data_IF_801629089643
#
_entry.id   IF_801629089643
#
_cell.length_a   1.000
_cell.length_b   1.000
_cell.length_c   1.000
_cell.angle_alpha   90.00
_cell.angle_beta   90.00
_cell.angle_gamma   90.00
#
_symmetry.space_group_name_H-M   'P 1'
#
loop_
_entity.id
_entity.type
_entity.pdbx_description
1 polymer ?
#
# COMPACT_ATOMS: atom_id res chain seq x y z
N UNK A 1 -14.38 -9.72 28.27
CA UNK A 1 -14.22 -8.00 28.70
C UNK A 1 -13.91 -7.49 27.00
N UNK A 2 -15.10 -6.72 26.92
CA UNK A 2 -15.36 -5.98 25.87
C UNK A 2 -14.22 -5.06 25.39
N UNK A 3 -13.40 -5.14 24.47
CA UNK A 3 -11.76 -4.65 24.60
C UNK A 3 -11.82 -3.30 24.20
N UNK A 4 -13.49 -2.56 24.00
CA UNK A 4 -13.81 -1.19 23.80
C UNK A 4 -13.60 -0.49 25.32
N UNK A 5 -14.58 -1.50 26.13
CA UNK A 5 -14.30 -0.85 27.60
C UNK A 5 -13.32 -0.60 28.13
N UNK A 6 -12.48 -1.16 27.97
CA UNK A 6 -10.58 -2.08 28.18
C UNK A 6 -10.12 -0.40 27.64
N UNK A 7 -10.28 0.09 26.40
CA UNK A 7 -10.02 1.97 25.92
C UNK A 7 -10.75 2.56 27.17
N UNK A 8 -11.67 2.98 26.71
CA UNK A 8 -12.48 3.72 27.43
C UNK A 8 -12.02 4.09 28.57
N UNK A 9 -11.63 3.11 30.00
CA UNK A 9 -11.13 2.95 31.12
C UNK A 9 -10.00 2.88 31.23
N UNK A 10 -9.06 2.88 29.97
CA UNK A 10 -7.96 3.80 29.44
C UNK A 10 -7.59 5.24 29.64
N UNK A 11 -8.89 5.70 29.78
CA UNK A 11 -8.86 7.43 29.45
C UNK A 11 -8.53 7.30 27.82
N UNK A 12 -8.61 6.83 26.52
CA UNK A 12 -8.11 6.75 25.34
C UNK A 12 -9.82 7.31 24.88
N UNK A 13 -9.64 8.27 23.80
CA UNK A 13 -10.88 8.80 23.88
C UNK A 13 -11.02 7.77 21.92
N UNK A 14 -12.35 8.43 21.67
CA UNK A 14 -12.86 7.69 20.33
C UNK A 14 -14.34 7.52 20.23
N UNK A 15 -14.50 6.40 19.94
CA UNK A 15 -16.32 6.30 18.88
C UNK A 15 -16.34 4.39 19.36
N UNK A 16 -17.27 4.36 19.62
CA UNK A 16 -17.83 2.71 19.08
C UNK A 16 -19.15 2.92 18.96
N UNK A 17 -19.38 2.12 17.58
CA UNK A 17 -21.18 1.90 17.30
C UNK A 17 -20.54 0.23 17.18
N UNK A 18 -21.88 -0.13 17.58
CA UNK A 18 -22.03 -2.24 17.66
C UNK A 18 -22.32 -2.51 16.43
N UNK A 19 -21.67 -3.32 16.23
CA UNK A 19 -21.78 -4.25 15.19
C UNK A 19 -21.26 -3.87 14.24
N UNK A 20 -21.35 -2.42 13.39
CA UNK A 20 -20.93 -1.95 12.37
C UNK A 20 -19.21 -0.89 12.46
N UNK A 21 -19.28 -0.39 13.49
CA UNK A 21 -18.27 0.74 13.67
C UNK A 21 -18.55 1.43 12.96
N UNK A 22 -16.84 1.69 12.94
CA UNK A 22 -16.73 2.67 11.49
C UNK A 22 -16.88 3.15 10.03
N UNK A 23 -17.63 1.60 9.77
CA UNK A 23 -17.50 1.04 8.59
C UNK A 23 -18.29 2.03 7.28
N UNK A 24 -19.57 2.64 7.92
CA UNK A 24 -20.05 3.68 7.33
C UNK A 24 -19.87 4.68 6.86
N UNK A 25 -18.79 5.51 8.08
CA UNK A 25 -18.06 6.89 7.86
C UNK A 25 -17.08 6.57 6.90
N UNK A 26 -16.37 5.31 6.69
CA UNK A 26 -14.82 4.85 6.17
C UNK A 26 -15.60 4.97 4.68
N UNK A 27 -16.95 4.43 4.83
CA UNK A 27 -17.19 3.77 3.10
C UNK A 27 -17.68 5.15 2.54
N UNK A 28 -18.93 6.18 3.66
CA UNK A 28 -18.95 7.54 2.50
C UNK A 28 -17.87 8.57 2.34
N UNK A 29 -16.62 8.46 2.98
CA UNK A 29 -15.48 9.51 2.87
C UNK A 29 -15.15 8.70 0.82
N UNK A 30 -15.13 7.29 1.10
CA UNK A 30 -14.29 6.94 0.04
C UNK A 30 -15.44 7.26 -1.07
N UNK A 31 -16.62 7.27 -0.84
CA UNK A 31 -17.46 7.16 -1.96
C UNK A 31 -17.47 8.91 -2.46
N UNK A 32 -17.75 9.70 -1.73
CA UNK A 32 -17.28 10.96 -2.04
C UNK A 32 -15.47 11.77 -2.59
N UNK A 33 -14.94 10.53 -3.13
CA UNK A 33 -13.40 10.52 -3.29
C UNK A 33 -13.13 11.52 -2.04
N UNK A 34 -12.99 11.17 -0.83
CA UNK A 34 -12.17 12.33 0.00
C UNK A 34 -11.62 10.85 0.53
N UNK A 35 -10.76 9.89 0.31
CA UNK A 35 -10.60 8.71 1.10
C UNK A 35 -9.51 9.06 2.29
N UNK A 36 -8.85 10.27 2.61
CA UNK A 36 -8.13 10.76 3.94
C UNK A 36 -9.30 11.76 4.87
N UNK A 37 -10.51 11.80 4.34
CA UNK A 37 -11.62 12.97 5.22
C UNK A 37 -12.11 12.32 6.44
N UNK A 38 -12.40 11.25 6.41
CA UNK A 38 -12.58 10.10 7.68
C UNK A 38 -11.41 10.89 8.55
N UNK A 39 -9.83 10.50 8.51
CA UNK A 39 -8.76 10.06 9.23
C UNK A 39 -8.77 11.81 9.82
N UNK A 40 -8.61 12.63 8.93
CA UNK A 40 -8.48 14.26 9.41
C UNK A 40 -9.62 14.77 10.24
N UNK A 41 -11.11 14.07 10.20
CA UNK A 41 -11.94 14.32 11.21
C UNK A 41 -11.99 13.78 12.27
N UNK A 42 -11.61 12.50 12.37
CA UNK A 42 -11.30 12.23 13.74
C UNK A 42 -9.93 12.24 14.28
N UNK A 43 -8.79 12.71 13.82
CA UNK A 43 -7.69 13.27 14.28
C UNK A 43 -8.32 15.00 15.04
N UNK A 44 -9.15 15.70 14.17
CA UNK A 44 -9.50 16.96 14.68
C UNK A 44 -10.31 16.89 15.68
N UNK A 45 -10.90 15.57 15.99
CA UNK A 45 -12.19 15.31 17.27
C UNK A 45 -11.49 14.68 17.94
N UNK A 46 -10.29 13.88 17.89
CA UNK A 46 -10.39 12.87 19.02
C UNK A 46 -8.47 12.95 19.34
N UNK A 47 -7.87 14.05 18.80
CA UNK A 47 -5.91 14.21 18.71
C UNK A 47 -5.36 12.77 18.22
N UNK A 48 -4.07 12.87 18.67
CA UNK A 48 -3.04 12.14 18.21
C UNK A 48 -3.51 10.66 18.38
N UNK A 49 -4.00 10.15 19.54
CA UNK A 49 -4.35 9.15 19.62
C UNK A 49 -5.74 8.21 19.80
N UNK A 50 -6.37 7.46 18.82
CA UNK A 50 -7.96 7.28 19.29
C UNK A 50 -8.33 5.97 19.17
N UNK A 51 -9.18 5.21 19.97
CA UNK A 51 -9.85 3.93 19.32
C UNK A 51 -10.69 4.48 18.16
N UNK A 52 -10.79 3.53 17.54
CA UNK A 52 -12.28 3.14 16.68
C UNK A 52 -12.27 1.26 16.60
N UNK A 53 -13.62 1.55 15.09
CA UNK A 53 -14.11 -0.01 15.59
C UNK A 53 -14.06 -0.11 13.86
N UNK A 54 -13.59 -1.47 13.37
CA UNK A 54 -13.41 -1.72 12.46
C UNK A 54 -14.92 -2.97 11.94
N UNK A 55 -16.33 -2.58 12.54
CA UNK A 55 -17.33 -3.79 12.51
C UNK A 55 -16.86 -4.35 14.12
N UNK A 56 -16.57 -6.03 14.33
CA UNK A 56 -16.38 -6.15 15.46
C UNK A 56 -14.91 -6.25 15.89
N UNK A 57 -13.86 -5.47 14.90
CA UNK A 57 -12.52 -6.03 15.35
C UNK A 57 -12.46 -3.89 16.05
N UNK A 58 -12.03 -4.18 17.13
CA UNK A 58 -11.13 -2.68 17.75
C UNK A 58 -10.07 -2.57 16.85
N UNK A 59 -9.74 -1.28 16.79
CA UNK A 59 -8.47 -0.24 16.47
C UNK A 59 -8.20 0.76 17.20
N UNK A 60 -6.82 0.76 17.35
CA UNK A 60 -6.09 2.01 18.15
C UNK A 60 -5.24 2.61 16.82
N UNK A 61 -5.24 3.38 16.42
CA UNK A 61 -5.14 4.52 15.91
C UNK A 61 -4.03 5.50 16.54
N UNK A 62 -2.85 5.89 15.96
CA UNK A 62 -2.42 6.88 16.23
C UNK A 62 -1.20 7.83 15.07
N UNK A 63 -1.18 8.99 15.86
CA UNK A 63 -0.15 9.73 14.80
C UNK A 63 0.77 10.66 15.94
N UNK A 64 1.13 10.05 16.87
CA UNK A 64 2.17 10.66 17.83
C UNK A 64 3.36 9.52 16.83
N UNK A 65 4.78 10.65 16.20
CA UNK A 65 5.40 9.90 16.32
C UNK A 65 6.84 8.98 16.96
N UNK A 66 6.51 9.00 18.72
CA UNK A 66 6.50 8.07 19.46
C UNK A 66 6.16 6.96 19.67
N UNK A 67 4.98 6.69 19.40
CA UNK A 67 3.59 5.60 19.76
C UNK A 67 4.27 5.33 18.18
N UNK A 68 4.34 5.80 16.95
CA UNK A 68 4.81 5.23 15.71
C UNK A 68 6.39 4.84 15.59
N UNK A 69 7.10 5.04 16.25
CA UNK A 69 8.82 4.09 16.36
C UNK A 69 8.73 3.07 17.49
N UNK A 70 7.61 3.83 18.57
CA UNK A 70 7.52 2.75 19.32
C UNK A 70 6.95 0.85 19.10
N UNK A 71 5.86 1.26 17.88
CA UNK A 71 5.55 0.46 17.46
C UNK A 71 6.05 -0.47 15.98
N UNK A 72 6.56 0.62 15.61
CA UNK A 72 6.64 0.27 13.66
C UNK A 72 8.35 -0.35 13.92
N UNK A 73 9.33 0.34 15.25
CA UNK A 73 10.64 -0.20 15.30
C UNK A 73 11.18 -1.07 16.41
N UNK A 74 10.50 -0.35 17.80
CA UNK A 74 11.34 -0.71 19.19
C UNK A 74 10.47 -2.55 19.17
N UNK A 75 9.32 -2.29 18.99
CA UNK A 75 8.31 -3.31 19.66
C UNK A 75 7.71 -3.90 18.34
N UNK A 76 8.13 -4.14 17.41
CA UNK A 76 7.65 -4.16 16.33
C UNK A 76 7.35 -6.07 15.91
N UNK A 77 7.63 -6.55 16.77
CA UNK A 77 8.04 -8.59 16.91
C UNK A 77 6.22 -8.54 17.67
N UNK A 78 6.09 -7.15 18.49
CA UNK A 78 4.83 -7.79 19.18
C UNK A 78 3.24 -7.12 18.18
N UNK A 79 3.93 -6.90 17.02
CA UNK A 79 2.46 -6.26 16.14
C UNK A 79 2.65 -7.14 14.91
N UNK A 80 1.72 -8.13 15.16
CA UNK A 80 1.29 -9.08 13.97
C UNK A 80 0.35 -8.39 12.73
N UNK A 81 0.63 -8.40 11.08
CA UNK A 81 -0.85 -7.68 10.53
C UNK A 81 -1.96 -8.41 10.62
N UNK A 82 -2.87 -7.75 10.34
CA UNK A 82 -4.55 -8.03 10.82
C UNK A 82 -4.59 -9.42 10.27
N UNK A 83 -5.47 -10.51 10.71
CA UNK A 83 -5.83 -11.56 10.36
C UNK A 83 -6.79 -11.24 9.22
N UNK A 84 -7.31 -9.72 9.69
CA UNK A 84 -8.70 -9.46 8.21
C UNK A 84 -7.94 -9.16 6.98
N UNK A 85 -7.08 -8.53 7.29
CA UNK A 85 -6.10 -8.07 6.43
C UNK A 85 -4.82 -9.14 5.32
N UNK A 86 -4.54 -9.70 6.52
CA UNK A 86 -4.26 -10.96 5.46
C UNK A 86 -5.27 -11.96 5.06
N UNK A 87 -6.25 -12.83 5.76
CA UNK A 87 -7.10 -12.96 5.14
C UNK A 87 -7.52 -12.45 3.16
N UNK A 88 -8.30 -11.28 3.98
CA UNK A 88 -8.18 -10.46 2.16
C UNK A 88 -7.34 -10.63 1.44
N UNK A 89 -5.92 -10.17 1.62
CA UNK A 89 -5.07 -9.92 0.83
C UNK A 89 -4.56 -11.34 0.37
N UNK A 90 -4.38 -12.25 0.76
CA UNK A 90 -4.52 -13.47 0.66
C UNK A 90 -4.82 -14.48 -0.66
N UNK A 91 -6.26 -14.11 -0.95
CA UNK A 91 -7.18 -13.95 -1.73
C UNK A 91 -6.40 -14.12 -3.20
N UNK A 92 -5.90 -12.94 -3.10
CA UNK A 92 -4.71 -12.50 -4.60
C UNK A 92 -3.25 -13.28 -4.75
N UNK A 93 -2.88 -13.02 -3.29
CA UNK A 93 -1.11 -12.91 -3.44
C UNK A 93 -1.05 -14.29 -2.91
N UNK A 94 -1.80 -15.04 -2.37
CA UNK A 94 -1.22 -16.72 -1.57
C UNK A 94 -0.76 -16.16 -0.50
N UNK A 95 -0.90 -17.35 0.94
CA UNK A 95 -0.82 -16.56 1.76
C UNK A 95 0.64 -17.05 2.22
N UNK A 96 1.39 -17.69 1.24
CA UNK A 96 3.14 -17.44 1.80
C UNK A 96 3.61 -16.11 0.92
N UNK A 97 2.81 -15.31 0.37
CA UNK A 97 3.58 -14.03 0.06
C UNK A 97 4.51 -13.26 0.86
N UNK A 98 5.54 -12.57 0.59
CA UNK A 98 6.46 -11.71 1.38
C UNK A 98 5.42 -10.41 2.08
N UNK A 99 4.40 -10.02 1.50
CA UNK A 99 3.65 -9.46 2.24
C UNK A 99 2.82 -9.85 3.39
N UNK A 100 2.74 -10.92 3.26
CA UNK A 100 1.80 -11.54 4.07
C UNK A 100 1.98 -12.23 5.38
N UNK A 101 3.22 -13.01 4.59
CA UNK A 101 4.20 -13.80 5.81
C UNK A 101 4.31 -12.86 7.14
N UNK A 102 4.69 -13.87 7.99
CA UNK A 102 5.28 -12.70 9.63
C UNK A 102 6.70 -13.66 9.64
N UNK A 103 7.48 -13.13 11.03
CA UNK A 103 8.89 -13.51 11.70
C UNK A 103 9.67 -14.21 11.11
N UNK A 104 9.66 -15.07 10.99
CA UNK A 104 10.81 -15.73 10.60
C UNK A 104 10.88 -15.88 8.97
N UNK A 105 9.88 -16.30 8.37
CA UNK A 105 9.13 -16.62 7.25
C UNK A 105 9.77 -15.08 6.83
N UNK A 106 9.15 -14.15 7.19
CA UNK A 106 9.13 -12.80 6.43
C UNK A 106 10.90 -12.85 6.37
N UNK A 107 11.37 -12.68 7.25
CA UNK A 107 13.07 -12.63 7.39
C UNK A 107 13.39 -13.55 6.42
N UNK A 108 13.24 -14.64 6.12
CA UNK A 108 13.44 -15.52 4.90
C UNK A 108 13.27 -14.78 3.71
N UNK A 109 12.26 -14.61 3.33
CA UNK A 109 11.50 -13.99 1.92
C UNK A 109 12.20 -12.73 1.72
N UNK A 110 12.69 -12.24 3.08
CA UNK A 110 13.28 -10.62 2.83
C UNK A 110 14.87 -10.87 2.48
N UNK A 111 15.60 -11.68 3.21
CA UNK A 111 16.63 -12.62 2.63
C UNK A 111 17.32 -12.73 1.32
N UNK A 112 16.37 -13.47 1.29
CA UNK A 112 16.43 -13.88 -0.85
C UNK A 112 15.77 -12.85 -1.54
N UNK A 113 15.05 -11.91 -1.12
CA UNK A 113 14.05 -10.81 -2.12
C UNK A 113 15.51 -9.31 -1.94
N UNK A 114 16.14 -9.06 -0.82
CA UNK A 114 16.69 -8.06 -0.69
C UNK A 114 17.80 -7.52 -1.45
N UNK A 115 18.96 -8.85 -1.99
CA UNK A 115 19.70 -8.68 -3.21
C UNK A 115 19.77 -8.15 -4.40
N UNK A 116 18.25 -8.47 -5.02
CA UNK A 116 18.08 -7.65 -5.86
C UNK A 116 17.75 -6.02 -5.98
N UNK A 117 17.48 -5.78 -4.88
CA UNK A 117 17.41 -4.22 -4.63
C UNK A 117 18.87 -3.61 -4.26
N UNK A 118 19.95 -3.88 -4.37
CA UNK A 118 21.28 -3.47 -3.70
C UNK A 118 21.51 -2.85 -5.15
N UNK A 119 22.54 -1.41 -4.85
CA UNK A 119 22.87 -0.51 -5.55
C UNK A 119 23.14 -0.45 -6.72
N UNK A 120 24.13 -1.99 -6.93
CA UNK A 120 24.72 -2.60 -7.88
C UNK A 120 23.61 -3.47 -9.03
N UNK A 121 23.27 -4.07 -8.44
CA UNK A 121 21.80 -4.52 -9.03
C UNK A 121 20.80 -3.57 -9.73
N UNK A 122 20.44 -2.88 -8.89
CA UNK A 122 19.72 -1.45 -9.58
C UNK A 122 20.42 -0.33 -10.94
N UNK A 123 21.48 -0.42 -10.63
CA UNK A 123 22.68 -0.06 -11.85
C UNK A 123 22.48 -0.80 -12.64
N UNK A 124 22.79 -1.80 -12.85
CA UNK A 124 22.84 -2.87 -13.80
C UNK A 124 21.14 -2.73 -14.65
N UNK A 125 20.27 -2.55 -14.55
CA UNK A 125 19.22 -2.01 -14.50
C UNK A 125 18.39 -0.97 -15.37
N UNK A 126 19.65 0.03 -14.72
CA UNK A 126 18.98 1.45 -15.20
C UNK A 126 19.14 1.58 -17.09
N UNK A 127 20.04 1.38 -17.38
CA UNK A 127 19.84 1.26 -19.27
C UNK A 127 18.98 0.79 -19.64
N UNK A 128 18.28 -0.60 -19.29
CA UNK A 128 17.41 -1.20 -19.57
C UNK A 128 15.87 -0.37 -19.39
N UNK A 129 15.91 0.45 -18.01
CA UNK A 129 14.46 1.02 -17.77
C UNK A 129 14.75 2.58 -18.89
N UNK A 130 16.45 2.88 -18.96
CA UNK A 130 15.96 4.27 -20.14
C UNK A 130 16.01 3.56 -21.65
N UNK A 131 16.04 3.06 -22.36
CA UNK A 131 15.77 2.22 -23.33
C UNK A 131 13.87 1.94 -23.28
N UNK A 132 12.97 1.31 -22.14
CA UNK A 132 11.81 1.08 -22.64
C UNK A 132 11.50 2.83 -22.00
N UNK A 133 11.60 3.04 -21.49
CA UNK A 133 11.11 4.33 -21.43
C UNK A 133 11.46 5.69 -22.64
N UNK A 134 12.37 5.33 -23.13
CA UNK A 134 12.71 6.23 -24.62
C UNK A 134 11.74 5.49 -25.56
N UNK A 135 11.69 4.21 -25.70
CA UNK A 135 10.76 3.60 -26.35
C UNK A 135 9.16 3.96 -26.58
N UNK A 136 8.65 3.70 -25.38
CA UNK A 136 7.38 4.88 -25.21
C UNK A 136 7.33 6.00 -25.45
N UNK A 137 7.86 7.23 -25.05
CA UNK A 137 8.33 8.03 -24.90
C UNK A 137 8.07 8.19 -27.17
N UNK A 138 9.11 7.72 -27.34
CA UNK A 138 8.78 7.47 -29.32
C UNK A 138 7.79 7.08 -29.89
N UNK A 139 6.94 6.15 -29.33
CA UNK A 139 5.64 5.52 -29.23
C UNK A 139 4.25 6.93 -29.18
N UNK A 140 4.97 7.57 -28.23
CA UNK A 140 3.77 9.43 -27.87
C UNK A 140 3.88 9.87 -29.17
N UNK A 141 5.35 10.01 -29.42
CA UNK A 141 5.90 11.26 -30.29
C UNK A 141 5.01 10.38 -31.96
N UNK A 142 5.38 9.50 -32.13
CA UNK A 142 4.59 8.71 -33.34
C UNK A 142 2.94 9.12 -33.62
N UNK A 143 2.49 9.05 -32.39
CA UNK A 143 1.24 9.27 -32.09
C UNK A 143 0.35 10.46 -31.83
N UNK A 144 1.31 11.44 -32.04
CA UNK A 144 1.01 12.61 -32.35
C UNK A 144 1.44 13.60 -33.73
N UNK A 145 2.40 13.19 -34.42
CA UNK A 145 3.06 13.79 -35.10
C UNK A 145 1.84 13.82 -36.43
N UNK A 146 1.09 12.88 -36.87
CA UNK A 146 0.17 12.92 -37.76
C UNK A 146 -1.46 13.66 -37.52
N UNK A 147 -1.59 14.05 -36.22
CA UNK A 147 -2.70 14.74 -35.75
C UNK A 147 -3.17 16.21 -35.91
N UNK A 148 -4.84 16.35 -36.41
CA UNK A 148 -5.28 17.58 -36.52
C UNK A 148 -5.59 18.06 -35.24
N UNK A 149 -5.71 17.61 -34.24
CA UNK A 149 -6.44 17.43 -33.07
C UNK A 149 -5.35 17.24 -31.87
N UNK A 150 -5.01 17.93 -30.75
CA UNK A 150 -4.08 17.27 -29.46
C UNK A 150 -4.75 16.31 -29.36
N UNK A 151 -3.88 15.22 -28.88
CA UNK A 151 -3.96 14.14 -28.17
C UNK A 151 -4.30 14.00 -26.15
N UNK A 152 -5.40 13.50 -26.36
CA UNK A 152 -5.44 13.69 -24.77
C UNK A 152 -5.00 11.97 -24.13
N UNK A 153 -3.89 11.86 -23.24
CA UNK A 153 -3.47 10.62 -22.60
C UNK A 153 -4.54 10.63 -21.40
N UNK A 154 -4.28 9.57 -21.13
CA UNK A 154 -4.83 8.72 -19.76
C UNK A 154 -3.61 8.54 -19.57
N UNK A 155 -2.98 9.48 -18.60
CA UNK A 155 -1.63 9.06 -17.50
C UNK A 155 -1.81 8.35 -16.76
N UNK A 156 -3.08 7.64 -15.82
CA UNK A 156 -2.70 6.58 -14.49
C UNK A 156 -2.63 5.47 -15.76
N UNK A 157 -2.87 5.33 -16.56
CA UNK A 157 -2.78 4.14 -17.53
C UNK A 157 -1.23 3.70 -18.19
N UNK A 158 -1.27 4.90 -19.03
CA UNK A 158 0.08 5.11 -19.54
C UNK A 158 1.31 4.91 -18.60
N UNK A 159 1.08 5.39 -17.30
CA UNK A 159 1.86 5.03 -16.53
C UNK A 159 2.38 3.61 -15.94
N UNK A 160 0.99 3.17 -15.66
CA UNK A 160 0.80 1.77 -14.86
C UNK A 160 1.71 0.91 -16.33
N UNK A 161 1.18 0.85 -17.50
CA UNK A 161 1.89 0.53 -18.83
C UNK A 161 3.33 0.45 -18.73
N UNK A 162 4.20 1.53 -18.62
CA UNK A 162 5.28 1.81 -18.55
C UNK A 162 5.94 0.84 -17.27
N UNK A 163 5.28 1.12 -16.01
CA UNK A 163 5.80 0.54 -14.94
C UNK A 163 5.52 -0.65 -15.21
N UNK A 164 4.45 -1.40 -15.41
CA UNK A 164 4.31 -2.60 -15.92
C UNK A 164 5.59 -3.56 -16.58
N UNK A 165 5.95 -2.22 -17.84
CA UNK A 165 7.42 -2.96 -18.99
C UNK A 165 8.33 -2.95 -18.38
N UNK A 166 8.88 -1.81 -17.46
CA UNK A 166 10.16 -1.37 -16.92
C UNK A 166 10.49 -2.77 -15.93
N UNK A 167 9.49 -3.01 -15.01
CA UNK A 167 9.67 -4.23 -13.66
C UNK A 167 9.34 -5.32 -14.66
N UNK A 168 8.79 -5.81 -16.15
CA UNK A 168 9.18 -6.58 -16.75
C UNK A 168 10.19 -7.37 -16.80
N UNK A 169 11.07 -6.47 -17.82
CA UNK A 169 12.25 -6.46 -18.14
C UNK A 169 13.00 -6.12 -16.95
N UNK A 170 13.39 -5.60 -15.94
CA UNK A 170 13.86 -5.56 -14.85
C UNK A 170 14.16 -7.06 -14.15
N UNK A 171 12.57 -7.83 -14.05
CA UNK A 171 13.07 -9.08 -13.34
C UNK A 171 12.69 -10.18 -14.39
N UNK A 172 12.20 -10.26 -15.48
CA UNK A 172 12.45 -11.26 -16.01
C UNK A 172 13.20 -11.48 -17.09
N UNK A 173 13.95 -10.31 -17.39
CA UNK A 173 14.62 -10.22 -18.76
C UNK A 173 13.90 -9.56 -19.93
N UNK A 174 14.77 -8.96 -20.50
CA UNK A 174 14.06 -8.67 -22.32
C UNK A 174 13.18 -10.05 -23.30
N UNK A 175 13.36 -11.28 -22.83
CA UNK A 175 13.39 -12.35 -23.85
C UNK A 175 11.53 -12.06 -23.47
N UNK A 176 11.23 -12.19 -22.30
CA UNK A 176 9.58 -11.99 -21.69
C UNK A 176 9.07 -11.06 -22.18
N UNK A 177 9.80 -9.73 -22.94
CA UNK A 177 9.07 -8.73 -23.23
C UNK A 177 8.42 -8.70 -25.06
N UNK A 178 8.99 -9.84 -25.81
CA UNK A 178 8.85 -10.02 -27.12
C UNK A 178 7.92 -10.89 -27.03
N UNK A 179 7.07 -11.56 -26.73
CA UNK A 179 5.75 -12.44 -26.44
C UNK A 179 4.58 -11.59 -25.71
N UNK A 180 4.65 -10.20 -25.77
CA UNK A 180 3.07 -9.27 -25.49
C UNK A 180 3.18 -8.54 -26.94
#
# INVERSE_FOLDING_TARGET
MCVQRYFSNQGIPGRYIPIVGDILHQRRACLADKPFSYVEETTVEFGDYYHTSFGPFPCLNTSDPTLIESVLKINSRFYHKSELSRAIASTVLGYENIVLVEDENHARHRRLINPIFQHQTINSMISLMIDITLSFLTKWQINTVDKAYPLIFDISKEMSNLTLDIITGCVFGNEAMKDI
#
